data_IF_948731795623
#
_entry.id   IF_948731795623
#
_cell.length_a   1.000
_cell.length_b   1.000
_cell.length_c   1.000
_cell.angle_alpha   90.00
_cell.angle_beta   90.00
_cell.angle_gamma   90.00
#
_symmetry.space_group_name_H-M   'P 1'
#
loop_
_entity.id
_entity.type
_entity.pdbx_description
1 polymer ?
#
# COMPACT_ATOMS: atom_id res chain seq x y z
N UNK A 1 -14.77 9.53 -6.07
CA UNK A 1 -15.23 8.30 -6.82
C UNK A 1 -16.12 8.73 -7.73
N UNK A 2 -15.64 9.85 -8.03
CA UNK A 2 -16.09 10.16 -9.56
C UNK A 2 -15.39 9.27 -11.04
N UNK A 3 -14.13 8.65 -10.78
CA UNK A 3 -12.83 8.32 -11.99
C UNK A 3 -13.39 7.04 -11.78
N UNK A 4 -14.04 6.13 -11.13
CA UNK A 4 -14.33 4.58 -10.80
C UNK A 4 -16.18 4.31 -10.50
N UNK A 5 -16.45 3.44 -10.94
CA UNK A 5 -17.32 2.74 -10.45
C UNK A 5 -17.16 1.62 -9.37
N UNK A 6 -16.01 1.20 -8.90
CA UNK A 6 -15.82 0.98 -7.85
C UNK A 6 -16.30 1.05 -6.70
N UNK A 7 -16.88 -0.24 -6.18
CA UNK A 7 -16.96 -0.13 -4.78
C UNK A 7 -16.31 -0.28 -3.51
N UNK A 8 -16.08 0.40 -2.71
CA UNK A 8 -14.72 0.48 -1.55
C UNK A 8 -15.17 0.11 -0.30
N UNK A 9 -13.92 -0.67 0.29
CA UNK A 9 -14.30 -1.19 2.13
C UNK A 9 -13.43 -0.63 2.44
N UNK A 10 -13.42 0.79 3.12
CA UNK A 10 -12.65 1.69 4.23
C UNK A 10 -12.25 0.63 5.25
N UNK A 11 -11.03 0.23 5.69
CA UNK A 11 -10.85 -0.60 6.95
C UNK A 11 -9.87 0.42 7.82
N UNK A 12 -9.89 0.74 8.77
CA UNK A 12 -8.75 1.14 9.66
C UNK A 12 -9.31 1.77 10.84
N UNK A 13 -8.57 2.32 11.73
CA UNK A 13 -8.89 3.36 12.70
C UNK A 13 -9.68 5.04 12.90
N UNK A 14 -10.67 4.69 13.26
CA UNK A 14 -11.03 6.18 13.55
C UNK A 14 -11.40 7.05 12.22
N UNK A 15 -11.72 5.96 10.72
CA UNK A 15 -12.28 6.92 9.98
C UNK A 15 -13.40 7.99 9.88
N UNK A 16 -14.20 7.47 10.79
CA UNK A 16 -15.38 8.48 10.74
C UNK A 16 -14.70 10.20 11.33
N UNK A 17 -14.07 10.10 12.17
CA UNK A 17 -12.87 11.67 12.47
C UNK A 17 -12.07 12.04 10.97
N UNK A 18 -11.54 11.23 10.62
CA UNK A 18 -10.33 11.49 9.71
C UNK A 18 -10.65 11.42 8.26
N UNK A 19 -11.85 10.84 7.74
CA UNK A 19 -12.21 10.78 6.39
C UNK A 19 -13.67 11.82 6.31
N UNK A 20 -13.26 12.73 5.02
CA UNK A 20 -14.26 13.67 5.15
C UNK A 20 -15.76 13.07 4.73
N UNK A 21 -16.27 13.60 5.85
CA UNK A 21 -18.40 12.83 5.70
C UNK A 21 -19.35 12.26 3.97
N UNK A 22 -18.37 13.37 3.28
CA UNK A 22 -19.06 13.25 1.98
C UNK A 22 -18.44 11.82 1.01
N UNK A 23 -17.09 11.55 1.57
CA UNK A 23 -16.38 9.86 1.44
C UNK A 23 -17.73 9.40 2.13
N UNK A 24 -17.34 8.85 3.21
CA UNK A 24 -17.92 7.86 3.87
C UNK A 24 -19.54 7.75 3.84
N UNK A 25 -20.08 8.53 3.64
CA UNK A 25 -21.69 8.50 3.34
C UNK A 25 -22.42 7.95 1.87
N UNK A 26 -21.15 8.29 0.89
CA UNK A 26 -21.37 7.94 -0.33
C UNK A 26 -21.89 6.20 -0.50
N UNK A 27 -23.21 6.24 -1.31
CA UNK A 27 -23.88 4.88 -1.30
C UNK A 27 -22.46 3.81 -1.61
N UNK A 28 -21.57 3.69 -2.50
CA UNK A 28 -20.17 2.79 -2.95
C UNK A 28 -19.23 2.41 -1.74
N UNK A 29 -19.44 3.08 -0.72
CA UNK A 29 -18.65 3.28 0.32
C UNK A 29 -18.82 2.36 1.68
N UNK A 30 -18.09 1.73 1.89
CA UNK A 30 -18.50 1.01 3.19
C UNK A 30 -17.54 1.10 4.50
N UNK A 31 -17.62 1.70 5.56
CA UNK A 31 -16.88 2.46 6.54
C UNK A 31 -16.96 0.83 7.83
N UNK A 32 -15.70 0.66 7.45
CA UNK A 32 -15.41 -0.72 8.85
C UNK A 32 -14.32 -0.02 9.92
N UNK A 33 -14.62 0.38 10.72
CA UNK A 33 -13.43 0.93 11.72
C UNK A 33 -12.92 -0.35 12.86
N UNK A 34 -11.84 -0.45 12.44
CA UNK A 34 -11.04 -1.71 13.15
C UNK A 34 -9.50 -1.22 13.06
N UNK A 35 -8.77 -2.40 13.73
CA UNK A 35 -7.57 -2.46 14.22
C UNK A 35 -7.01 -3.72 13.02
N UNK A 36 -5.54 -3.89 12.55
CA UNK A 36 -5.31 -4.98 11.80
C UNK A 36 -4.94 -6.28 12.88
N UNK A 37 -5.10 -6.04 14.14
CA UNK A 37 -5.01 -7.37 15.16
C UNK A 37 -6.34 -7.32 15.77
N UNK A 38 -7.45 -6.78 14.41
CA UNK A 38 -8.67 -7.87 14.70
C UNK A 38 -9.35 -8.45 13.93
N UNK A 39 -9.11 -9.71 13.93
CA UNK A 39 -9.20 -11.07 12.80
C UNK A 39 -10.63 -10.32 12.35
N UNK A 40 -11.45 -10.59 13.05
CA UNK A 40 -13.00 -10.92 12.73
C UNK A 40 -13.59 -9.71 12.21
N UNK A 41 -12.96 -8.14 12.33
CA UNK A 41 -13.37 -7.41 11.49
C UNK A 41 -12.55 -7.05 10.30
N UNK A 42 -11.03 -7.73 10.56
CA UNK A 42 -10.37 -7.67 9.04
C UNK A 42 -10.83 -8.18 8.41
N UNK A 43 -11.49 -9.71 8.69
CA UNK A 43 -11.93 -10.66 7.80
C UNK A 43 -13.44 -10.25 7.19
N UNK A 44 -14.10 -9.52 8.23
CA UNK A 44 -15.69 -8.68 7.12
C UNK A 44 -15.14 -7.94 6.04
N UNK A 45 -13.65 -6.68 6.45
CA UNK A 45 -13.61 -5.96 5.50
C UNK A 45 -13.27 -6.35 4.19
N UNK A 46 -12.16 -7.50 4.06
CA UNK A 46 -11.93 -8.04 3.30
C UNK A 46 -12.90 -9.07 2.56
N UNK A 47 -14.36 -9.40 2.87
CA UNK A 47 -14.69 -10.03 2.66
C UNK A 47 -15.59 -9.97 1.10
N UNK A 48 -15.97 -10.46 -0.29
CA UNK A 48 -15.92 -10.14 -1.20
C UNK A 48 -15.06 -8.84 -1.82
N UNK A 49 -13.82 -8.67 -1.61
CA UNK A 49 -12.89 -8.17 -2.08
C UNK A 49 -12.16 -8.81 -3.51
N UNK A 50 -12.36 -8.04 -4.46
CA UNK A 50 -11.53 -8.24 -5.54
C UNK A 50 -10.03 -8.26 -5.75
N UNK A 51 -9.20 -6.98 -4.96
CA UNK A 51 -8.12 -6.42 -4.80
C UNK A 51 -8.12 -5.74 -3.36
N UNK A 52 -7.15 -6.31 -2.67
CA UNK A 52 -6.95 -5.24 -1.37
C UNK A 52 -5.61 -4.48 -1.06
N UNK A 53 -5.98 -3.05 -0.93
CA UNK A 53 -4.46 -2.17 -1.05
C UNK A 53 -4.27 -1.77 0.57
N UNK A 54 -3.49 -1.91 0.73
CA UNK A 54 -2.44 -1.85 2.13
C UNK A 54 -1.77 -0.30 1.86
N UNK A 55 -2.16 0.40 2.42
CA UNK A 55 -1.07 1.59 2.52
C UNK A 55 -0.35 1.71 4.18
N UNK A 56 -0.30 0.79 4.55
CA UNK A 56 0.29 0.89 6.09
C UNK A 56 1.47 -0.42 6.34
N UNK A 57 2.78 -0.72 5.28
CA UNK A 57 3.21 -2.26 5.39
C UNK A 57 4.41 -1.25 6.35
N UNK A 58 4.21 -0.96 7.52
CA UNK A 58 5.28 -0.74 8.51
C UNK A 58 5.24 -1.40 9.65
N UNK A 59 4.19 -2.60 9.52
CA UNK A 59 4.44 -3.80 10.68
C UNK A 59 4.62 -4.86 10.60
N UNK A 60 5.24 -5.45 10.71
CA UNK A 60 5.25 -7.69 10.05
C UNK A 60 4.17 -8.00 10.83
N UNK A 61 3.74 -8.07 11.65
CA UNK A 61 2.56 -8.82 12.68
C UNK A 61 1.61 -8.02 12.00
N UNK A 62 0.95 -6.38 11.77
CA UNK A 62 -0.12 -6.29 10.68
C UNK A 62 -0.18 -6.96 9.52
N UNK A 63 0.81 -6.94 8.95
CA UNK A 63 1.27 -7.76 7.71
C UNK A 63 0.69 -9.11 7.53
N UNK A 64 0.93 -9.57 8.67
CA UNK A 64 0.99 -10.71 9.13
C UNK A 64 -0.78 -11.06 9.11
N UNK A 65 -1.73 -10.27 10.11
CA UNK A 65 -2.85 -10.53 10.21
C UNK A 65 -3.61 -10.17 8.67
N UNK A 66 -3.31 -9.22 7.77
CA UNK A 66 -3.67 -8.94 6.74
C UNK A 66 -3.77 -10.17 5.63
N UNK A 67 -2.14 -10.82 5.55
CA UNK A 67 -2.32 -12.01 4.81
C UNK A 67 -3.17 -13.17 5.38
N UNK A 68 -3.13 -13.62 6.35
CA UNK A 68 -3.97 -14.74 7.27
C UNK A 68 -5.63 -14.26 7.10
N UNK A 69 -6.18 -12.63 7.22
CA UNK A 69 -7.28 -12.54 6.90
C UNK A 69 -7.74 -12.69 5.18
N UNK A 70 -6.70 -12.40 4.08
CA UNK A 70 -6.69 -12.40 2.60
C UNK A 70 -7.17 -14.62 2.49
N UNK A 71 -6.02 -15.09 3.30
CA UNK A 71 -5.97 -16.64 2.91
C UNK A 71 -7.87 -17.11 3.26
N UNK A 72 -7.86 -16.70 4.44
CA UNK A 72 -9.20 -17.20 5.37
C UNK A 72 -10.12 -16.96 4.36
N UNK A 73 -10.52 -15.88 3.87
CA UNK A 73 -11.83 -15.41 2.65
C UNK A 73 -11.03 -15.72 1.30
N UNK A 74 -10.48 -16.45 1.12
CA UNK A 74 -9.45 -16.67 -0.72
C UNK A 74 -9.44 -15.50 -1.11
N UNK A 75 -9.17 -14.64 -1.56
CA UNK A 75 -8.69 -13.22 -1.16
C UNK A 75 -7.04 -13.54 -1.84
N UNK A 76 -6.79 -13.14 -3.53
CA UNK A 76 -6.06 -13.01 -3.62
C UNK A 76 -5.20 -12.44 -4.37
N UNK A 77 -4.91 -11.31 -4.55
CA UNK A 77 -4.68 -9.87 -5.35
C UNK A 77 -4.68 -8.80 -4.17
N UNK A 78 -3.40 -8.37 -4.18
CA UNK A 78 -3.01 -7.21 -2.92
C UNK A 78 -2.10 -6.29 -3.65
N UNK A 79 -2.13 -5.03 -3.28
CA UNK A 79 -1.21 -3.63 -3.38
C UNK A 79 -1.00 -3.71 -2.53
N UNK A 80 0.48 -3.61 -1.97
CA UNK A 80 0.82 -2.88 -0.65
C UNK A 80 2.00 -1.76 -1.50
N UNK A 81 1.82 -0.70 -0.36
CA UNK A 81 2.61 0.70 -0.28
C UNK A 81 3.78 0.57 1.01
N UNK A 82 5.19 0.11 0.07
CA UNK A 82 6.33 0.15 0.99
C UNK A 82 7.24 1.23 0.92
N UNK A 83 8.47 1.45 1.32
CA UNK A 83 9.19 2.09 1.30
C UNK A 83 10.58 1.64 0.37
N UNK A 84 11.36 2.70 -0.54
CA UNK A 84 12.43 2.23 -1.60
C UNK A 84 13.81 2.21 -0.64
N UNK A 85 14.87 1.55 -1.30
CA UNK A 85 16.09 1.70 -0.17
C UNK A 85 16.34 0.01 0.56
N UNK A 86 15.33 -0.59 0.78
CA UNK A 86 15.25 -1.98 1.33
C UNK A 86 15.70 -2.89 0.20
N UNK A 87 16.80 -2.78 -1.17
CA UNK A 87 16.60 -3.83 -1.98
C UNK A 87 18.23 -3.24 -2.98
N UNK A 88 18.92 -2.10 -1.91
CA UNK A 88 20.11 -1.93 -2.67
C UNK A 88 19.79 -0.93 -3.74
N UNK A 89 18.78 -0.10 -4.32
CA UNK A 89 18.39 0.65 -5.13
C UNK A 89 18.84 1.94 -4.73
N UNK A 90 19.08 2.24 -4.25
CA UNK A 90 19.58 3.94 -3.68
C UNK A 90 21.36 3.94 -3.96
N UNK A 91 21.69 4.88 -4.72
CA UNK A 91 23.34 5.46 -4.12
C UNK A 91 23.35 5.50 -3.08
N UNK A 92 24.72 5.21 -2.66
CA UNK A 92 25.19 5.34 -1.02
C UNK A 92 25.02 6.56 -0.17
N UNK A 93 25.12 7.73 -1.05
CA UNK A 93 24.89 9.09 0.04
C UNK A 93 23.05 9.01 0.12
N UNK A 94 22.48 8.88 -0.97
CA UNK A 94 20.72 8.55 -0.45
C UNK A 94 20.55 7.37 0.24
N UNK A 95 21.52 6.25 0.48
CA UNK A 95 20.85 5.23 1.49
C UNK A 95 20.92 5.66 2.72
N UNK A 96 22.31 6.24 3.19
CA UNK A 96 22.88 6.65 4.04
C UNK A 96 22.04 7.91 4.42
N UNK A 97 21.60 9.05 3.92
CA UNK A 97 20.98 9.83 4.30
C UNK A 97 19.61 9.37 4.66
N UNK A 98 18.77 8.47 3.82
CA UNK A 98 17.80 7.82 4.22
C UNK A 98 17.25 6.94 5.32
N UNK A 99 18.47 6.17 5.88
CA UNK A 99 18.69 5.04 6.78
C UNK A 99 19.08 6.53 8.29
N UNK A 100 19.88 7.65 8.21
CA UNK A 100 20.30 8.03 9.24
C UNK A 100 19.20 9.05 10.06
N UNK A 101 17.85 9.72 8.82
CA UNK A 101 16.79 10.12 8.76
C UNK A 101 15.52 9.49 9.25
N UNK A 102 15.54 8.20 9.80
CA UNK A 102 14.56 6.93 9.75
C UNK A 102 14.59 6.36 11.07
N UNK A 103 13.65 6.48 11.96
CA UNK A 103 13.86 5.32 13.26
C UNK A 103 13.76 3.86 13.00
N UNK A 104 14.94 3.41 12.72
CA UNK A 104 15.57 2.19 12.86
C UNK A 104 14.25 1.03 13.24
N UNK A 105 13.15 1.21 13.70
CA UNK A 105 11.92 0.49 14.04
C UNK A 105 10.82 0.90 13.05
N UNK A 106 10.84 1.55 12.22
CA UNK A 106 10.29 2.04 11.19
C UNK A 106 10.93 1.39 9.85
N UNK A 107 11.93 1.30 9.74
CA UNK A 107 12.73 0.45 9.01
C UNK A 107 12.59 -0.91 9.12
N UNK A 108 12.74 -1.70 10.07
CA UNK A 108 12.83 -2.85 10.87
C UNK A 108 10.97 -3.73 10.47
N UNK A 109 9.98 -2.55 10.92
CA UNK A 109 9.03 -2.98 10.58
C UNK A 109 8.66 -2.86 8.91
N UNK A 110 9.28 -1.98 8.05
CA UNK A 110 8.77 -2.33 6.76
C UNK A 110 9.63 -3.59 6.17
N UNK A 111 10.89 -4.02 6.85
CA UNK A 111 11.37 -4.99 6.04
C UNK A 111 10.67 -6.33 6.17
N UNK A 112 10.03 -6.24 7.86
CA UNK A 112 9.75 -7.59 8.19
C UNK A 112 7.98 -7.39 7.15
N UNK A 113 7.51 -6.59 7.10
CA UNK A 113 6.46 -6.82 6.31
C UNK A 113 6.66 -6.80 4.64
N UNK A 114 7.25 -6.51 4.31
CA UNK A 114 7.59 -6.87 2.83
C UNK A 114 7.76 -8.55 3.38
N UNK A 115 9.01 -9.05 3.71
CA UNK A 115 8.86 -10.54 3.54
C UNK A 115 8.05 -10.85 4.25
N UNK A 116 7.14 -10.79 4.75
CA UNK A 116 5.88 -11.69 5.08
C UNK A 116 4.75 -11.78 4.21
N UNK A 117 4.80 -10.51 3.24
CA UNK A 117 4.33 -10.32 2.59
C UNK A 117 4.55 -11.54 1.07
N UNK A 118 6.10 -10.68 0.35
CA UNK A 118 6.94 -11.80 -0.25
C UNK A 118 6.82 -13.54 -0.64
N UNK A 119 6.56 -13.67 1.01
CA UNK A 119 6.58 -15.15 1.50
C UNK A 119 5.22 -16.42 1.81
N UNK A 120 4.03 -15.15 0.96
CA UNK A 120 3.10 -15.26 1.33
C UNK A 120 2.80 -16.07 -0.23
N UNK A 121 1.66 -16.55 -0.59
CA UNK A 121 0.92 -17.31 -1.72
C UNK A 121 -0.22 -16.12 -2.37
N UNK A 122 -0.07 -14.74 -2.22
CA UNK A 122 -0.96 -14.17 -2.77
C UNK A 122 -0.04 -13.58 -4.11
N UNK A 123 -0.95 -13.00 -4.78
CA UNK A 123 -0.71 -12.53 -5.84
C UNK A 123 -0.39 -10.79 -5.68
N UNK A 124 1.06 -10.64 -5.19
CA UNK A 124 0.97 -8.93 -4.55
C UNK A 124 1.58 -8.21 -5.50
N UNK A 125 1.49 -6.85 -5.14
CA UNK A 125 2.33 -5.82 -6.29
C UNK A 125 3.05 -4.98 -4.68
N UNK A 126 4.59 -4.79 -4.65
CA UNK A 126 4.62 -3.74 -3.47
C UNK A 126 5.38 -2.84 -4.40
N UNK A 127 4.88 -1.38 -3.97
CA UNK A 127 5.20 -0.57 -4.91
C UNK A 127 5.98 0.50 -3.54
N UNK A 128 6.98 0.58 -4.00
CA UNK A 128 8.22 1.06 -3.12
C UNK A 128 8.90 2.62 -3.12
N UNK A 129 7.63 3.27 -2.27
CA UNK A 129 7.92 4.31 -2.77
C UNK A 129 8.97 5.38 -1.82
N UNK A 130 9.10 6.55 -2.73
CA UNK A 130 10.90 7.50 -2.11
C UNK A 130 9.98 8.65 -1.64
N UNK A 131 10.37 9.47 -1.03
CA UNK A 131 10.08 10.56 0.03
C UNK A 131 9.01 11.47 -0.25
N UNK A 132 7.53 10.77 -0.02
CA UNK A 132 6.18 11.74 0.16
C UNK A 132 6.53 13.38 -0.02
N UNK A 133 6.12 13.95 -1.21
CA UNK A 133 5.62 15.44 -0.91
C UNK A 133 4.25 15.88 -1.82
N UNK A 134 3.94 16.60 -1.20
CA UNK A 134 2.38 17.47 -1.50
C UNK A 134 2.63 18.19 -2.59
N UNK A 135 2.09 17.79 -4.03
CA UNK A 135 1.96 18.68 -4.71
C UNK A 135 0.60 18.00 -5.55
N UNK A 136 -0.48 18.88 -6.17
CA UNK A 136 -1.64 18.72 -6.89
C UNK A 136 -1.68 18.41 -8.03
N UNK A 137 -0.63 19.34 -8.73
CA UNK A 137 -0.11 19.19 -9.95
C UNK A 137 1.01 18.41 -10.27
N UNK A 138 1.52 18.04 -9.46
CA UNK A 138 2.57 16.41 -9.94
C UNK A 138 1.76 15.54 -9.94
N UNK A 139 1.91 14.80 -11.44
CA UNK A 139 1.06 13.65 -11.65
C UNK A 139 2.08 13.05 -12.14
N UNK A 140 2.99 13.16 -13.03
CA UNK A 140 4.11 12.10 -13.47
C UNK A 140 4.81 11.17 -12.49
N UNK A 141 5.01 9.85 -12.63
CA UNK A 141 5.56 8.76 -12.56
C UNK A 141 6.26 7.87 -13.46
N UNK A 142 7.53 6.98 -12.58
CA UNK A 142 7.68 6.49 -13.93
C UNK A 142 7.83 4.70 -12.73
N UNK A 143 7.49 3.81 -13.50
CA UNK A 143 8.15 2.44 -12.69
C UNK A 143 9.20 1.99 -12.83
N UNK A 144 10.01 1.70 -12.28
CA UNK A 144 11.65 0.65 -11.73
C UNK A 144 11.40 -0.24 -11.43
N UNK A 145 11.96 -1.69 -11.83
CA UNK A 145 11.75 -2.68 -11.37
C UNK A 145 12.89 -2.54 -10.28
N UNK A 146 12.26 -3.95 -9.35
CA UNK A 146 13.53 -4.10 -8.17
C UNK A 146 15.01 -4.77 -8.77
N UNK A 147 15.77 -4.12 -8.11
CA UNK A 147 17.34 -4.64 -8.57
C UNK A 147 17.72 -2.98 -9.35
N UNK A 148 16.79 -2.35 -10.23
CA UNK A 148 17.69 -1.11 -10.95
C UNK A 148 17.78 0.06 -9.40
N UNK A 149 18.99 1.04 -9.96
CA UNK A 149 19.45 1.34 -9.10
C UNK A 149 18.14 2.84 -9.51
N UNK A 150 18.24 4.26 -8.77
CA UNK A 150 17.86 5.14 -9.21
C UNK A 150 17.83 6.41 -8.68
N UNK A 151 17.79 7.78 -9.19
CA UNK A 151 18.13 8.85 -8.48
C UNK A 151 17.57 9.83 -7.50
N UNK A 152 15.82 9.22 -8.20
CA UNK A 152 14.77 10.32 -7.43
C UNK A 152 14.80 9.85 -6.26
N UNK A 153 14.73 10.92 -5.08
CA UNK A 153 14.82 10.90 -4.04
C UNK A 153 12.99 10.94 -3.73
N UNK A 154 12.14 11.75 -4.36
CA UNK A 154 10.51 12.20 -3.81
C UNK A 154 9.89 11.83 -4.98
N UNK A 155 8.47 11.19 -4.67
CA UNK A 155 7.46 11.44 -5.10
C UNK A 155 6.17 12.20 -4.88
N UNK A 156 5.45 12.40 -5.77
CA UNK A 156 4.52 13.03 -5.25
C UNK A 156 3.12 12.38 -4.59
N UNK A 157 2.65 12.54 -3.79
CA UNK A 157 1.31 11.65 -3.27
C UNK A 157 0.50 11.12 -4.44
N UNK A 158 0.12 12.57 -5.11
CA UNK A 158 -1.19 12.46 -6.25
C UNK A 158 0.03 11.45 -7.23
N UNK A 159 0.86 11.65 -7.59
CA UNK A 159 1.68 10.36 -8.72
C UNK A 159 1.67 9.01 -8.18
N UNK A 160 1.54 8.74 -7.13
CA UNK A 160 1.39 7.73 -6.18
C UNK A 160 0.37 7.02 -6.45
N UNK A 161 -1.02 7.98 -5.91
CA UNK A 161 -2.04 7.55 -6.61
C UNK A 161 -2.49 7.36 -8.05
N UNK A 162 -2.23 8.27 -8.65
CA UNK A 162 -2.25 7.68 -10.00
C UNK A 162 -1.24 6.50 -10.80
N UNK A 163 -0.48 6.26 -10.54
CA UNK A 163 0.20 4.99 -10.18
C UNK A 163 -0.71 3.51 -10.09
N UNK A 164 -1.34 3.99 -8.71
CA UNK A 164 -2.51 2.69 -8.13
C UNK A 164 -3.01 2.75 -8.89
N UNK A 165 -4.08 3.73 -9.23
CA UNK A 165 -4.79 4.12 -10.49
C UNK A 165 -4.91 2.84 -11.56
N UNK A 166 -3.84 3.35 -12.07
CA UNK A 166 -3.30 2.46 -13.66
C UNK A 166 -3.17 1.36 -13.45
N UNK A 167 -2.43 0.70 -12.45
CA UNK A 167 -2.10 -0.56 -12.04
C UNK A 167 -3.44 -1.78 -12.00
N UNK A 168 -4.52 -0.65 -11.35
CA UNK A 168 -5.83 -1.12 -11.05
C UNK A 168 -7.00 -1.60 -12.17
N UNK A 169 -6.70 -0.38 -13.22
CA UNK A 169 -7.32 -0.48 -14.52
C UNK A 169 -6.46 -1.49 -15.58
N UNK A 170 -4.86 -1.69 -15.16
CA UNK A 170 -4.13 -2.43 -16.39
C UNK A 170 -4.44 -3.68 -16.56
N UNK A 171 -5.07 -4.46 -17.47
CA UNK A 171 -5.67 -5.36 -18.10
C UNK A 171 -4.47 -6.61 -17.86
N UNK A 172 -4.36 -7.46 -16.86
CA UNK A 172 -3.74 -8.42 -16.67
C UNK A 172 -2.65 -9.16 -17.48
N UNK A 173 -2.20 -8.49 -18.54
CA UNK A 173 -1.26 -8.76 -19.09
C UNK A 173 -0.12 -8.94 -18.80
N UNK A 174 0.53 -8.06 -17.61
CA UNK A 174 2.07 -8.68 -17.43
C UNK A 174 2.10 -9.22 -16.57
N UNK A 175 2.89 -10.50 -16.46
CA UNK A 175 3.67 -11.64 -15.41
C UNK A 175 5.13 -10.22 -15.41
N UNK A 176 5.20 -9.49 -13.96
CA UNK A 176 6.55 -9.26 -13.60
C UNK A 176 6.45 -10.09 -12.38
#
# INVERSE_FOLDING_TARGET
LTYTDMHITLYGRQLKTRIPPEIIDHERVTVIEGSFQNPGKLEQAVTNAEVVFVGAMESGSDMASIVKALSRKNIRRVIGVSMAGLSGEFPVALEKWTFDNLPISYVQGERQARNVLRESNLNYTILRLTWLYNDPEKTDYELIPEGAQFNDAQVSREAVVKAIFDILHAADETPF
#
